data_IF_354330524402
#
_entry.id   IF_354330524402
#
_cell.length_a   1.000
_cell.length_b   1.000
_cell.length_c   1.000
_cell.angle_alpha   90.00
_cell.angle_beta   90.00
_cell.angle_gamma   90.00
#
_symmetry.space_group_name_H-M   'P 1'
#
loop_
_entity.id
_entity.type
_entity.pdbx_description
1 polymer ?
#
# COMPACT_ATOMS: atom_id res chain seq x y z
N UNK A 1 -66.85 -24.23 1.16
CA UNK A 1 -65.56 -24.61 0.17
C UNK A 1 -65.06 -23.15 -0.61
N UNK A 2 -63.44 -23.48 0.11
CA UNK A 2 -62.31 -22.37 -0.60
C UNK A 2 -63.02 -21.22 -1.04
N UNK A 3 -61.89 -20.49 -0.02
CA UNK A 3 -61.73 -18.98 -0.27
C UNK A 3 -60.39 -19.56 -0.67
N UNK A 4 -59.98 -18.61 -2.21
CA UNK A 4 -58.70 -18.56 -2.57
C UNK A 4 -57.78 -17.03 -2.47
N UNK A 5 -57.05 -17.12 -1.38
CA UNK A 5 -56.21 -15.68 -1.01
C UNK A 5 -55.18 -16.28 -1.87
N UNK A 6 -54.96 -15.20 -3.23
CA UNK A 6 -53.78 -14.83 -3.94
C UNK A 6 -52.87 -14.15 -2.86
N UNK A 7 -51.87 -14.50 -2.61
CA UNK A 7 -50.60 -13.75 -1.72
C UNK A 7 -49.63 -13.69 -2.41
N UNK A 8 -50.00 -12.35 -3.56
CA UNK A 8 -48.41 -12.53 -4.29
C UNK A 8 -47.69 -12.37 -3.72
N UNK A 9 -46.60 -12.39 -3.21
CA UNK A 9 -45.17 -12.43 -2.47
C UNK A 9 -44.29 -11.53 -3.31
N UNK A 10 -44.30 -10.37 -3.31
CA UNK A 10 -43.35 -9.69 -4.00
C UNK A 10 -41.56 -10.17 -3.18
N UNK A 11 -41.51 -11.17 -3.46
CA UNK A 11 -40.04 -11.28 -3.10
C UNK A 11 -39.23 -10.23 -3.80
N UNK A 12 -38.75 -9.20 -3.12
CA UNK A 12 -37.98 -8.32 -3.49
C UNK A 12 -36.60 -8.97 -2.74
N UNK A 13 -36.16 -9.56 -4.14
CA UNK A 13 -34.54 -9.67 -3.99
C UNK A 13 -33.97 -8.96 -3.74
N UNK A 14 -33.56 -7.96 -3.10
CA UNK A 14 -32.72 -6.73 -2.81
C UNK A 14 -31.16 -7.68 -3.47
N UNK A 15 -30.71 -6.93 -4.46
CA UNK A 15 -29.62 -7.55 -5.27
C UNK A 15 -28.89 -6.64 -4.01
N UNK A 16 -28.46 -7.10 -3.07
CA UNK A 16 -27.23 -6.91 -2.39
C UNK A 16 -26.21 -6.81 -3.25
N UNK A 17 -26.12 -5.47 -4.24
CA UNK A 17 -25.17 -5.33 -4.75
C UNK A 17 -23.95 -5.22 -3.50
N UNK A 18 -23.01 -5.92 -3.13
CA UNK A 18 -22.02 -5.82 -2.76
C UNK A 18 -20.78 -4.80 -3.36
N UNK A 19 -21.22 -3.61 -2.65
CA UNK A 19 -20.62 -2.07 -2.62
C UNK A 19 -19.05 -2.21 -3.29
N UNK A 20 -18.58 -2.38 -4.86
CA UNK A 20 -17.58 -2.14 -5.01
C UNK A 20 -16.24 -1.07 -3.98
N UNK A 21 -15.35 -1.89 -4.65
CA UNK A 21 -14.11 -1.30 -3.91
C UNK A 21 -14.14 0.05 -4.43
N UNK A 22 -13.71 1.40 -3.57
CA UNK A 22 -13.45 2.68 -4.29
C UNK A 22 -12.28 3.24 -2.96
N UNK A 23 -11.93 4.34 -3.60
CA UNK A 23 -10.73 5.11 -2.57
C UNK A 23 -11.00 6.62 -3.05
N UNK A 24 -12.35 6.95 -2.63
CA UNK A 24 -12.97 8.54 -2.62
C UNK A 24 -12.70 9.40 -1.40
N UNK A 25 -12.34 8.23 -0.52
CA UNK A 25 -11.81 9.19 0.95
C UNK A 25 -11.52 10.29 0.72
N UNK A 26 -12.30 11.28 1.32
CA UNK A 26 -10.86 12.86 0.74
C UNK A 26 -11.07 13.52 2.05
N UNK A 27 -10.17 14.12 2.59
CA UNK A 27 -10.08 15.21 3.77
C UNK A 27 -9.12 14.70 5.10
N UNK A 28 -8.93 15.67 5.77
CA UNK A 28 -7.87 15.68 7.05
C UNK A 28 -9.22 14.88 8.49
N UNK A 29 -8.70 13.73 8.73
CA UNK A 29 -9.24 13.37 10.03
C UNK A 29 -8.32 13.45 11.15
N UNK A 30 -8.85 13.93 12.30
CA UNK A 30 -8.18 14.46 13.38
C UNK A 30 -8.64 13.60 14.54
N UNK A 31 -7.31 13.82 15.89
CA UNK A 31 -7.67 13.51 16.78
C UNK A 31 -7.17 13.79 18.20
N UNK A 32 -8.01 14.13 18.86
CA UNK A 32 -7.55 15.16 20.26
C UNK A 32 -6.99 13.93 21.19
N UNK A 33 -7.21 12.44 20.77
CA UNK A 33 -6.29 11.56 21.53
C UNK A 33 -4.83 11.66 21.74
N UNK A 34 -4.59 12.28 23.16
CA UNK A 34 -2.89 12.28 23.32
C UNK A 34 -2.16 10.92 23.54
N UNK A 35 -3.07 9.76 23.79
CA UNK A 35 -2.43 8.29 23.79
C UNK A 35 -2.26 7.60 22.06
N UNK A 36 -2.71 8.40 21.02
CA UNK A 36 -2.84 8.12 19.63
C UNK A 36 -1.07 8.36 19.11
N UNK A 37 -0.91 7.62 18.45
CA UNK A 37 0.56 7.61 17.90
C UNK A 37 0.39 8.42 16.65
N UNK A 38 -0.78 8.33 15.97
CA UNK A 38 -1.17 8.83 14.62
C UNK A 38 -2.15 10.03 14.73
N UNK A 39 -1.45 11.14 15.35
CA UNK A 39 -2.86 12.55 15.36
C UNK A 39 -3.30 12.72 13.71
N UNK A 40 -3.28 12.63 12.91
CA UNK A 40 -3.92 12.36 12.02
C UNK A 40 -3.96 11.55 10.67
N UNK A 41 -5.13 11.61 9.50
CA UNK A 41 -4.92 11.18 8.28
C UNK A 41 -5.42 11.84 7.64
N UNK A 42 -4.79 12.42 6.59
CA UNK A 42 -4.97 12.89 5.34
C UNK A 42 -5.15 11.95 3.99
N UNK A 43 -6.36 11.73 3.03
CA UNK A 43 -6.89 11.41 2.63
C UNK A 43 -7.10 12.02 1.44
N UNK A 44 -6.42 11.45 -0.21
CA UNK A 44 -6.62 12.66 -1.15
C UNK A 44 -7.56 12.34 -2.14
N UNK A 45 -8.60 11.23 -1.89
CA UNK A 45 -9.37 10.72 -2.74
C UNK A 45 -9.24 10.36 -3.84
N UNK A 46 -7.94 9.72 -3.81
CA UNK A 46 -7.82 8.78 -5.45
C UNK A 46 -6.11 7.37 -4.69
N UNK A 47 -6.59 7.59 -3.06
CA UNK A 47 -5.85 5.81 -2.88
C UNK A 47 -4.41 6.18 -2.34
N UNK A 48 -4.44 7.45 -1.95
CA UNK A 48 -3.33 7.73 -0.97
C UNK A 48 -3.66 8.18 0.33
N UNK A 49 -3.04 8.04 1.32
CA UNK A 49 -3.25 8.71 2.44
C UNK A 49 -1.50 9.14 3.40
N UNK A 50 -1.53 10.36 3.94
CA UNK A 50 -0.81 10.74 4.44
C UNK A 50 -0.97 10.48 5.77
N UNK A 51 -0.07 9.80 6.50
CA UNK A 51 -0.28 8.95 7.74
C UNK A 51 1.00 9.87 8.31
N UNK A 52 0.20 11.19 9.87
CA UNK A 52 1.03 12.02 10.41
C UNK A 52 2.51 12.67 10.34
N UNK A 53 2.33 12.55 8.89
CA UNK A 53 3.35 13.28 8.50
C UNK A 53 4.97 11.89 8.60
N UNK A 54 4.73 10.81 8.50
CA UNK A 54 5.31 9.59 9.15
C UNK A 54 6.08 9.28 7.26
N UNK A 55 5.01 9.16 6.67
CA UNK A 55 4.78 8.56 5.65
C UNK A 55 3.62 8.30 4.57
N UNK A 56 3.26 8.10 3.30
CA UNK A 56 1.98 7.51 2.77
C UNK A 56 1.80 6.13 2.41
N UNK A 57 0.67 6.10 2.58
CA UNK A 57 0.11 4.65 2.73
C UNK A 57 -1.23 4.67 1.22
N UNK A 58 -0.88 3.24 0.69
CA UNK A 58 -2.45 3.08 -0.11
C UNK A 58 -3.75 2.62 0.67
N UNK A 59 -4.93 2.94 0.17
CA UNK A 59 -5.83 2.91 0.61
C UNK A 59 -7.14 2.24 0.10
N UNK A 60 -8.31 1.70 0.32
CA UNK A 60 -9.19 1.13 0.11
C UNK A 60 -10.49 1.41 0.92
N UNK A 61 -11.56 1.47 0.04
CA UNK A 61 -12.93 1.66 0.90
C UNK A 61 -14.23 0.54 0.45
N UNK A 62 -14.69 -0.26 1.33
CA UNK A 62 -15.14 -1.34 0.93
C UNK A 62 -16.35 -1.30 1.73
N UNK A 63 -17.53 -1.56 1.91
CA UNK A 63 -18.57 -0.68 2.50
C UNK A 63 -18.39 -0.05 3.54
N UNK A 64 -18.40 -0.40 4.53
CA UNK A 64 -17.99 0.89 6.15
C UNK A 64 -16.66 0.76 6.61
N UNK A 65 -15.73 0.10 5.59
CA UNK A 65 -14.50 -0.14 5.89
C UNK A 65 -13.19 0.74 5.52
N UNK A 66 -12.65 1.41 6.05
CA UNK A 66 -11.37 2.02 5.35
C UNK A 66 -9.67 0.74 5.57
N UNK A 67 -9.18 0.34 4.20
CA UNK A 67 -8.23 -0.11 4.92
C UNK A 67 -6.69 0.75 4.40
N UNK A 68 -5.89 0.75 5.50
CA UNK A 68 -5.00 1.51 5.21
C UNK A 68 -3.84 0.68 5.01
N UNK A 69 -3.03 0.58 3.92
CA UNK A 69 -1.53 0.45 3.90
C UNK A 69 -0.31 0.82 4.20
N UNK A 70 -0.08 0.83 5.58
CA UNK A 70 1.63 1.86 5.84
C UNK A 70 2.68 0.35 5.78
N UNK A 71 3.96 1.01 5.82
CA UNK A 71 4.90 0.11 5.75
C UNK A 71 4.93 -1.31 6.39
N UNK A 72 4.44 -1.22 8.18
CA UNK A 72 4.64 -2.17 8.74
C UNK A 72 3.08 -3.03 8.75
N UNK A 73 2.68 -3.19 9.33
CA UNK A 73 0.60 -3.53 9.56
C UNK A 73 -0.45 -2.69 9.23
N UNK A 74 -1.25 -3.19 8.98
CA UNK A 74 -2.28 -2.71 8.13
C UNK A 74 -3.43 -2.08 9.16
N UNK A 75 -3.85 -0.46 8.78
CA UNK A 75 -4.88 0.23 9.33
C UNK A 75 -6.39 -0.05 9.36
N UNK A 76 -6.95 -0.91 9.64
CA UNK A 76 -8.34 -0.92 9.81
C UNK A 76 -9.26 0.37 10.31
N UNK A 77 -10.10 0.73 9.83
CA UNK A 77 -10.68 1.65 10.43
C UNK A 77 -12.59 1.64 10.20
N UNK A 78 -13.85 1.93 10.93
CA UNK A 78 -14.60 1.80 10.41
C UNK A 78 -15.16 3.21 9.91
N UNK A 79 -15.68 3.51 9.29
CA UNK A 79 -16.05 4.64 8.65
C UNK A 79 -17.84 4.86 8.94
N UNK A 80 -17.66 6.33 9.52
CA UNK A 80 -19.57 6.26 9.54
C UNK A 80 -19.63 7.95 9.63
N UNK A 81 -20.20 8.63 8.67
CA UNK A 81 -20.34 9.93 8.07
C UNK A 81 -18.96 10.46 7.91
N UNK A 82 -18.72 11.60 9.12
CA UNK A 82 -17.44 12.38 9.34
C UNK A 82 -16.50 11.66 10.56
N UNK A 83 -16.38 9.88 10.68
CA UNK A 83 -15.48 9.69 11.43
C UNK A 83 -15.05 8.62 10.97
N UNK A 84 -13.50 8.56 11.39
CA UNK A 84 -12.66 7.16 11.64
C UNK A 84 -12.76 6.93 13.01
N UNK A 85 -13.32 5.04 12.85
CA UNK A 85 -13.03 4.38 14.49
C UNK A 85 -12.17 3.20 13.76
N UNK A 86 -11.08 3.37 14.71
CA UNK A 86 -10.01 2.43 14.38
C UNK A 86 -10.45 0.87 15.22
N UNK A 87 -10.01 0.13 14.23
CA UNK A 87 -10.50 -1.30 14.58
C UNK A 87 -9.32 -2.38 14.39
N UNK A 88 -8.22 -2.06 13.81
CA UNK A 88 -6.85 -2.91 13.94
C UNK A 88 -6.14 -2.62 14.96
N UNK A 89 -4.84 -3.07 15.33
CA UNK A 89 -4.04 -2.73 16.68
C UNK A 89 -3.51 -1.39 17.07
N UNK A 90 -2.55 -0.99 15.88
CA UNK A 90 -2.29 0.38 15.97
C UNK A 90 -2.76 1.61 16.28
N UNK A 91 -4.56 1.60 15.74
CA UNK A 91 -5.23 2.20 15.57
C UNK A 91 -6.76 1.95 16.36
N UNK A 92 -6.82 1.08 17.46
CA UNK A 92 -7.80 0.69 18.14
C UNK A 92 -8.45 1.48 18.91
N UNK A 93 -9.22 1.40 19.16
CA UNK A 93 -10.03 2.59 19.97
C UNK A 93 -9.86 4.29 20.29
N UNK A 94 -8.80 4.37 19.22
CA UNK A 94 -9.10 6.56 18.97
C UNK A 94 -9.99 6.69 17.51
N UNK A 95 -10.89 7.44 17.67
CA UNK A 95 -11.63 8.05 16.39
C UNK A 95 -10.83 9.58 16.23
N UNK A 96 -11.25 9.33 14.88
CA UNK A 96 -10.15 10.36 13.78
C UNK A 96 -12.00 11.14 13.32
N UNK A 97 -12.01 12.64 13.69
CA UNK A 97 -13.09 13.26 12.68
C UNK A 97 -12.58 14.04 12.17
N UNK A 98 -13.46 14.63 10.93
CA UNK A 98 -12.96 14.92 9.51
C UNK A 98 -13.16 16.85 10.40
N UNK A 99 -11.96 17.27 9.93
CA UNK A 99 -11.89 18.58 9.58
C UNK A 99 -12.55 19.40 8.90
N UNK A 100 -13.98 19.58 8.92
CA UNK A 100 -14.58 20.68 8.03
C UNK A 100 -14.05 21.85 7.35
N UNK A 101 -13.16 22.34 8.04
CA UNK A 101 -12.57 23.45 7.58
C UNK A 101 -11.32 23.28 6.84
N UNK A 102 -10.55 22.00 6.60
CA UNK A 102 -9.35 21.39 5.69
C UNK A 102 -9.49 22.05 4.17
N UNK A 103 -9.05 21.99 3.63
CA UNK A 103 -8.63 21.66 2.20
C UNK A 103 -8.05 20.67 2.22
N UNK A 104 -8.49 19.69 2.05
CA UNK A 104 -7.67 18.15 1.81
C UNK A 104 -7.22 18.48 0.00
N UNK A 105 -6.21 18.15 -0.98
CA UNK A 105 -6.12 18.14 -2.16
C UNK A 105 -7.26 17.02 -2.81
N UNK A 106 -7.87 17.14 -3.92
CA UNK A 106 -8.24 16.15 -4.34
C UNK A 106 -7.21 15.58 -5.48
N UNK A 107 -6.87 14.64 -5.37
CA UNK A 107 -6.21 13.96 -6.81
C UNK A 107 -6.96 12.92 -7.86
N UNK A 108 -8.06 12.93 -7.35
CA UNK A 108 -8.97 12.19 -8.41
C UNK A 108 -8.82 12.79 -9.69
N UNK A 109 -8.00 12.47 -10.47
CA UNK A 109 -8.12 12.93 -12.13
C UNK A 109 -9.00 11.90 -13.39
N UNK A 110 -9.14 11.04 -12.58
CA UNK A 110 -9.77 9.31 -13.50
C UNK A 110 -10.68 8.40 -12.61
N UNK A 111 -11.86 8.92 -12.21
CA UNK A 111 -12.66 7.85 -11.66
C UNK A 111 -12.77 6.40 -12.00
N UNK A 112 -12.82 6.19 -13.14
CA UNK A 112 -12.41 4.67 -13.43
C UNK A 112 -11.13 3.90 -13.46
N UNK A 113 -10.00 4.86 -13.33
CA UNK A 113 -8.71 4.16 -12.72
C UNK A 113 -8.55 4.19 -11.26
N UNK A 114 -9.29 5.25 -10.47
CA UNK A 114 -9.40 5.14 -9.70
C UNK A 114 -10.03 4.00 -8.60
N UNK A 115 -11.23 3.90 -9.20
CA UNK A 115 -11.87 2.51 -8.90
C UNK A 115 -11.64 1.13 -9.79
N UNK A 116 -10.68 0.87 -10.46
CA UNK A 116 -9.55 -0.10 -10.98
C UNK A 116 -8.62 -0.61 -10.22
N UNK A 117 -8.28 0.75 -9.79
CA UNK A 117 -7.12 0.44 -8.67
C UNK A 117 -7.63 0.34 -7.15
N UNK A 118 -8.13 0.71 -6.53
CA UNK A 118 -9.09 0.55 -5.36
C UNK A 118 -9.36 -0.90 -5.58
N UNK A 119 -10.26 -1.59 -6.77
CA UNK A 119 -10.37 -2.96 -6.78
C UNK A 119 -9.28 -3.78 -6.77
N UNK A 120 -8.45 -3.64 -7.65
CA UNK A 120 -6.91 -4.45 -7.78
C UNK A 120 -6.33 -4.56 -6.28
N UNK A 121 -6.24 -3.33 -5.54
CA UNK A 121 -5.82 -3.30 -3.76
C UNK A 121 -6.41 -4.09 -2.60
N UNK A 122 -8.00 -4.29 -3.16
CA UNK A 122 -8.61 -4.89 -2.33
C UNK A 122 -8.47 -6.65 -2.82
N UNK A 123 -8.46 -6.51 -3.57
CA UNK A 123 -8.17 -8.00 -4.39
C UNK A 123 -7.16 -8.18 -3.77
N UNK A 124 -5.99 -7.55 -3.77
CA UNK A 124 -4.07 -7.66 -3.06
C UNK A 124 -4.51 -8.06 -1.41
N UNK A 125 -5.46 -7.24 -1.21
CA UNK A 125 -5.65 -7.56 0.51
C UNK A 125 -6.44 -8.81 0.80
N UNK A 126 -7.16 -9.16 -0.18
CA UNK A 126 -8.33 -10.87 -0.10
C UNK A 126 -6.74 -11.86 0.11
N UNK A 127 -6.09 -11.45 -0.54
CA UNK A 127 -5.39 -12.75 -1.23
C UNK A 127 -4.08 -12.65 -0.17
N UNK A 128 -3.71 -11.81 0.06
CA UNK A 128 -2.32 -11.42 0.90
C UNK A 128 -2.13 -11.72 2.13
N UNK A 129 -3.43 -10.97 2.60
CA UNK A 129 -3.35 -10.72 3.96
C UNK A 129 -4.68 -10.81 5.00
N UNK A 130 -5.83 -11.16 4.08
CA UNK A 130 -7.39 -11.70 5.07
C UNK A 130 -6.97 -12.97 5.62
N UNK A 131 -5.92 -13.63 5.47
CA UNK A 131 -5.84 -15.19 6.27
C UNK A 131 -4.34 -15.30 6.75
N UNK A 132 -3.58 -14.74 7.40
CA UNK A 132 -2.27 -15.00 7.66
C UNK A 132 -1.35 -14.62 8.93
N UNK A 133 -1.19 -15.73 9.63
CA UNK A 133 -0.02 -16.10 10.32
C UNK A 133 1.53 -15.74 9.19
N UNK A 134 2.09 -14.33 8.58
CA UNK A 134 2.55 -14.08 7.99
C UNK A 134 4.40 -14.77 7.90
N UNK A 135 4.41 -15.52 9.06
CA UNK A 135 6.30 -15.99 9.13
C UNK A 135 6.23 -17.18 8.46
N UNK A 136 5.02 -17.91 9.01
CA UNK A 136 4.64 -19.33 8.89
C UNK A 136 5.35 -19.65 7.20
N UNK A 137 4.54 -18.76 6.49
CA UNK A 137 4.73 -18.80 4.98
C UNK A 137 5.67 -18.47 3.96
N UNK A 138 6.67 -17.68 5.09
CA UNK A 138 7.70 -17.39 3.76
C UNK A 138 9.27 -19.00 3.85
N UNK A 139 8.79 -19.56 4.48
CA UNK A 139 9.18 -20.79 5.06
C UNK A 139 8.65 -22.51 4.45
N UNK A 140 7.44 -21.90 3.55
CA UNK A 140 6.54 -22.80 2.40
C UNK A 140 6.60 -22.65 0.97
N UNK A 141 7.83 -23.16 0.57
CA UNK A 141 7.85 -23.03 -0.85
C UNK A 141 6.85 -22.89 -1.95
N UNK A 142 5.90 -23.65 -1.33
CA UNK A 142 4.54 -23.56 -2.26
C UNK A 142 3.77 -22.34 -1.94
N UNK A 143 3.86 -21.96 -1.02
CA UNK A 143 3.01 -20.36 -0.14
C UNK A 143 3.40 -19.48 -0.77
N UNK A 144 4.94 -19.43 -0.58
CA UNK A 144 5.75 -18.24 -1.33
C UNK A 144 5.43 -18.34 -2.99
N UNK A 145 5.26 -19.42 -3.55
CA UNK A 145 5.99 -19.62 -4.75
C UNK A 145 3.70 -19.31 -5.29
N UNK A 146 2.75 -19.51 -4.76
CA UNK A 146 1.39 -19.29 -5.02
C UNK A 146 1.11 -17.15 -4.40
N UNK A 147 2.22 -16.99 -3.50
CA UNK A 147 2.44 -15.33 -3.85
C UNK A 147 3.07 -15.11 -4.48
N UNK A 148 4.47 -15.31 -4.95
CA UNK A 148 4.59 -14.71 -5.94
C UNK A 148 3.81 -14.27 -7.46
N UNK A 149 3.34 -15.71 -7.64
CA UNK A 149 2.43 -15.76 -8.62
C UNK A 149 1.38 -14.55 -8.44
N UNK A 150 0.78 -14.30 -7.41
CA UNK A 150 -0.69 -13.20 -7.22
C UNK A 150 0.22 -12.18 -7.64
N UNK A 151 1.60 -11.91 -6.95
CA UNK A 151 1.98 -10.14 -6.82
C UNK A 151 2.45 -10.05 -8.37
N UNK A 152 3.19 -10.98 -9.03
CA UNK A 152 2.93 -10.72 -10.79
C UNK A 152 2.05 -10.72 -11.37
N UNK A 153 0.62 -11.48 -11.06
CA UNK A 153 -0.29 -11.56 -11.43
C UNK A 153 -1.09 -9.71 -11.59
N UNK A 154 -1.36 -9.70 -10.49
CA UNK A 154 -1.51 -7.90 -10.07
C UNK A 154 -0.84 -6.83 -10.34
N UNK A 155 0.61 -6.90 -10.72
CA UNK A 155 1.32 -6.19 -10.88
C UNK A 155 1.00 -5.78 -12.73
N UNK A 156 1.07 -7.32 -13.00
CA UNK A 156 0.54 -6.90 -14.58
C UNK A 156 -0.62 -6.43 -15.17
N UNK A 157 -1.76 -6.59 -14.14
CA UNK A 157 -3.11 -6.02 -14.05
C UNK A 157 -2.71 -4.12 -13.97
N UNK A 158 -1.90 -3.89 -13.27
CA UNK A 158 -1.51 -2.41 -12.88
C UNK A 158 -1.78 -2.04 -12.01
N UNK A 159 -1.05 -3.09 -10.79
CA UNK A 159 -0.79 -2.27 -9.73
C UNK A 159 0.05 -1.94 -8.64
N UNK A 160 0.37 -0.70 -8.80
CA UNK A 160 1.77 -0.29 -8.22
C UNK A 160 2.35 -0.76 -6.77
N UNK A 161 1.25 -1.24 -5.95
CA UNK A 161 1.90 -1.76 -4.79
C UNK A 161 2.16 -2.97 -5.14
N UNK A 162 1.82 -4.17 -5.82
CA UNK A 162 2.45 -5.24 -6.31
C UNK A 162 3.61 -5.46 -7.00
N UNK A 163 3.66 -4.27 -8.17
CA UNK A 163 4.93 -4.20 -8.26
C UNK A 163 6.22 -4.16 -7.98
N UNK A 164 5.72 -2.59 -6.71
CA UNK A 164 7.21 -2.58 -5.53
C UNK A 164 7.16 -4.31 -4.79
N UNK A 165 6.21 -4.98 -4.66
CA UNK A 165 6.44 -6.25 -4.16
C UNK A 165 7.27 -6.99 -4.98
N UNK A 166 7.23 -7.03 -6.07
CA UNK A 166 7.55 -7.97 -7.06
C UNK A 166 9.26 -7.66 -7.16
N UNK A 167 9.31 -6.38 -7.11
CA UNK A 167 11.00 -5.95 -7.47
C UNK A 167 11.43 -5.82 -5.78
N UNK A 168 10.85 -6.15 -4.50
CA UNK A 168 11.40 -6.35 -3.88
C UNK A 168 11.84 -7.80 -3.95
N UNK A 169 10.97 -8.85 -4.16
CA UNK A 169 11.10 -10.25 -4.34
C UNK A 169 12.49 -10.34 -5.60
N UNK A 170 12.56 -9.63 -6.66
CA UNK A 170 13.52 -9.83 -7.44
C UNK A 170 15.08 -9.67 -6.56
N UNK A 171 15.09 -8.42 -6.41
CA UNK A 171 16.07 -7.89 -5.30
C UNK A 171 16.63 -8.85 -4.35
N UNK A 172 15.78 -9.41 -4.12
CA UNK A 172 15.98 -10.80 -2.80
C UNK A 172 16.74 -12.06 -2.95
N UNK A 173 16.00 -12.31 -4.83
CA UNK A 173 16.60 -13.61 -5.25
C UNK A 173 18.01 -13.23 -5.61
N UNK A 174 18.55 -12.01 -6.01
CA UNK A 174 19.16 -11.56 -6.26
C UNK A 174 20.16 -11.14 -5.87
N UNK A 175 20.26 -11.13 -4.56
CA UNK A 175 21.00 -11.40 -3.31
C UNK A 175 21.52 -12.85 -2.46
N UNK A 176 20.48 -13.77 -3.00
CA UNK A 176 21.02 -15.30 -2.40
C UNK A 176 19.66 -16.03 -1.65
N UNK A 177 18.26 -15.12 -2.26
CA UNK A 177 17.22 -15.60 -1.13
C UNK A 177 16.72 -15.01 -0.44
N UNK A 178 15.31 -15.98 0.13
CA UNK A 178 15.37 -15.32 1.59
C UNK A 178 16.19 -16.27 2.63
N UNK A 179 16.84 -17.31 2.85
CA UNK A 179 17.64 -17.57 3.25
C UNK A 179 19.07 -16.89 3.85
N UNK A 180 19.36 -16.22 2.21
CA UNK A 180 20.65 -15.31 2.38
C UNK A 180 20.14 -14.19 3.28
N UNK A 181 18.76 -13.46 3.23
CA UNK A 181 18.39 -11.81 3.82
C UNK A 181 18.39 -12.81 5.44
N UNK A 182 17.94 -13.94 6.05
CA UNK A 182 17.62 -14.09 7.26
C UNK A 182 18.64 -14.56 8.23
N UNK A 183 19.88 -14.78 7.22
CA UNK A 183 21.10 -14.87 7.57
C UNK A 183 22.15 -13.99 7.88
N UNK A 184 21.81 -12.92 7.44
CA UNK A 184 22.32 -11.68 7.34
C UNK A 184 23.77 -12.21 6.19
N UNK A 185 23.61 -13.31 5.59
CA UNK A 185 24.73 -13.98 4.09
C UNK A 185 24.41 -13.23 2.66
N UNK A 186 23.81 -12.44 2.97
CA UNK A 186 24.00 -11.83 0.86
C UNK A 186 25.18 -11.77 -0.08
N UNK A 187 24.77 -12.35 -0.82
CA UNK A 187 25.79 -11.45 -2.11
C UNK A 187 25.59 -10.19 -2.53
N UNK A 188 26.57 -10.25 -3.23
CA UNK A 188 27.01 -8.35 -3.92
C UNK A 188 25.55 -8.80 -4.98
N UNK A 189 24.81 -8.04 -5.16
CA UNK A 189 23.95 -7.88 -5.94
C UNK A 189 24.59 -7.94 -7.64
N UNK A 190 24.48 -8.49 -8.61
CA UNK A 190 24.61 -8.11 -9.60
C UNK A 190 23.60 -6.93 -10.65
N UNK A 191 24.02 -6.52 -11.56
CA UNK A 191 23.14 -5.58 -12.60
C UNK A 191 22.38 -6.41 -12.95
N UNK A 192 21.29 -6.28 -12.85
CA UNK A 192 19.93 -7.09 -13.43
C UNK A 192 18.78 -5.87 -14.09
N UNK A 193 19.08 -6.34 -15.67
CA UNK A 193 18.38 -5.22 -16.56
C UNK A 193 16.90 -4.98 -15.99
N UNK A 194 15.92 -6.31 -15.77
CA UNK A 194 14.50 -6.19 -15.56
C UNK A 194 14.00 -6.05 -14.34
N UNK A 195 15.57 -5.64 -13.25
CA UNK A 195 14.81 -5.22 -12.14
C UNK A 195 15.04 -3.54 -11.96
N UNK A 196 15.54 -2.98 -13.40
CA UNK A 196 15.44 -1.33 -13.70
C UNK A 196 14.66 -1.47 -14.35
N UNK A 197 13.97 -1.63 -15.12
CA UNK A 197 12.50 -2.10 -16.42
C UNK A 197 11.57 -1.98 -15.00
N UNK A 198 11.47 -2.83 -14.01
CA UNK A 198 10.24 -2.89 -13.26
C UNK A 198 9.78 -1.25 -12.08
N UNK A 199 11.61 -1.27 -11.96
CA UNK A 199 11.68 0.36 -11.32
C UNK A 199 10.90 1.55 -12.11
N UNK A 200 11.77 1.29 -13.33
CA UNK A 200 11.10 2.49 -14.28
C UNK A 200 9.53 2.42 -14.20
N UNK A 201 9.13 0.63 -14.51
CA UNK A 201 7.47 0.74 -14.87
C UNK A 201 6.87 1.13 -13.41
N UNK A 202 7.24 0.98 -12.03
CA UNK A 202 7.10 1.50 -10.92
C UNK A 202 6.20 3.07 -11.22
N UNK A 203 7.70 3.98 -11.33
CA UNK A 203 8.08 5.37 -11.95
C UNK A 203 6.85 5.51 -12.52
N UNK A 204 6.65 5.17 -14.27
CA UNK A 204 5.60 5.74 -14.97
C UNK A 204 4.25 5.45 -14.49
N UNK A 205 3.89 4.62 -13.59
CA UNK A 205 2.52 4.60 -12.96
C UNK A 205 2.24 5.20 -11.37
N UNK A 206 2.70 6.45 -11.64
CA UNK A 206 2.70 7.73 -10.82
C UNK A 206 3.04 7.25 -9.37
N UNK A 207 3.89 6.09 -8.95
CA UNK A 207 4.01 5.65 -7.60
C UNK A 207 5.72 6.14 -7.74
N UNK A 208 5.47 7.40 -6.16
CA UNK A 208 6.94 8.23 -5.82
C UNK A 208 8.03 7.33 -5.40
N UNK A 209 7.25 6.32 -4.82
CA UNK A 209 8.24 5.04 -4.10
C UNK A 209 9.09 4.35 -5.04
N UNK A 210 8.80 4.25 -6.43
CA UNK A 210 9.34 3.70 -7.40
C UNK A 210 11.06 4.35 -7.17
N UNK A 211 10.96 5.40 -7.22
CA UNK A 211 12.32 6.06 -7.48
C UNK A 211 13.30 5.73 -6.31
N UNK A 212 12.24 5.68 -5.40
CA UNK A 212 13.26 5.16 -4.11
C UNK A 212 13.88 3.78 -3.95
N UNK A 213 12.95 2.70 -4.68
CA UNK A 213 13.38 1.36 -4.48
C UNK A 213 14.48 1.00 -5.38
N UNK A 214 14.46 2.14 -6.94
CA UNK A 214 15.16 2.42 -7.77
C UNK A 214 16.51 2.96 -7.59
N UNK A 215 17.00 3.98 -6.45
CA UNK A 215 18.01 4.53 -5.82
C UNK A 215 18.82 3.60 -5.16
N UNK A 216 17.48 2.70 -4.24
CA UNK A 216 18.43 2.05 -2.98
C UNK A 216 19.30 0.72 -3.83
N UNK A 217 18.34 -0.05 -4.99
CA UNK A 217 19.24 -0.72 -6.11
C UNK A 217 20.29 -0.05 -6.95
N UNK A 218 20.28 0.94 -7.08
CA UNK A 218 21.32 0.78 -8.03
C UNK A 218 23.02 1.33 -6.79
N UNK A 219 22.42 2.00 -5.22
CA UNK A 219 23.53 1.60 -4.31
C UNK A 219 23.87 0.50 -4.04
N UNK A 220 22.93 -0.31 -4.07
CA UNK A 220 23.68 -1.51 -3.88
C UNK A 220 24.74 -2.33 -4.56
N UNK A 221 24.65 -2.02 -6.42
CA UNK A 221 25.33 -1.86 -7.03
C UNK A 221 26.51 -1.07 -6.98
N UNK A 222 26.47 -0.63 -6.07
CA UNK A 222 27.85 0.38 -6.36
C UNK A 222 27.60 2.22 -7.02
N UNK A 223 26.66 2.22 -7.54
CA UNK A 223 26.44 3.30 -8.73
C UNK A 223 25.43 4.53 -7.46
N UNK A 224 26.26 5.51 -6.78
CA UNK A 224 25.97 5.96 -6.02
C UNK A 224 25.31 7.46 -6.69
N UNK A 225 26.14 7.86 -8.05
CA UNK A 225 25.61 8.63 -8.33
C UNK A 225 23.89 8.82 -8.98
N UNK A 226 23.42 7.03 -9.41
CA UNK A 226 22.11 6.99 -10.36
C UNK A 226 21.27 7.18 -8.73
N UNK A 227 21.79 6.37 -7.57
CA UNK A 227 21.32 6.38 -6.70
C UNK A 227 20.62 7.61 -5.92
N UNK A 228 21.43 8.55 -5.86
CA UNK A 228 21.40 9.85 -5.11
C UNK A 228 20.13 10.79 -6.38
N UNK A 229 20.70 10.58 -7.52
CA UNK A 229 19.50 11.03 -8.48
C UNK A 229 18.32 11.16 -8.42
N UNK A 230 18.26 9.13 -8.00
CA UNK A 230 17.02 8.55 -7.63
C UNK A 230 15.89 9.42 -6.46
N UNK A 231 17.08 9.02 -5.45
CA UNK A 231 16.45 9.60 -3.92
C UNK A 231 16.20 10.78 -4.05
N UNK A 232 16.86 11.86 -4.70
CA UNK A 232 16.38 13.30 -4.91
C UNK A 232 15.39 13.61 -5.39
N UNK A 233 15.10 12.81 -6.66
CA UNK A 233 13.62 13.59 -7.31
C UNK A 233 12.45 12.24 -6.16
N UNK A 234 12.53 11.35 -5.64
CA UNK A 234 11.49 11.42 -4.80
C UNK A 234 11.26 12.20 -3.75
N UNK A 235 12.61 12.67 -3.01
CA UNK A 235 12.16 13.93 -2.10
C UNK A 235 11.69 15.05 -2.54
N UNK A 236 11.95 15.93 -3.24
CA UNK A 236 11.60 16.44 -4.36
C UNK A 236 10.22 16.26 -4.27
N UNK A 237 9.24 15.11 -4.68
CA UNK A 237 8.08 14.56 -4.78
C UNK A 237 7.13 14.62 -3.56
N UNK A 238 7.95 14.65 -2.38
CA UNK A 238 7.64 14.71 -1.18
C UNK A 238 7.37 12.92 -0.05
N UNK A 239 8.52 12.33 -1.01
CA UNK A 239 8.99 10.84 -0.28
C UNK A 239 9.58 11.05 0.91
N UNK A 240 9.32 11.16 2.03
CA UNK A 240 10.29 10.88 3.17
C UNK A 240 10.42 9.73 3.40
N UNK A 241 10.62 8.67 2.81
CA UNK A 241 11.74 7.24 2.52
C UNK A 241 12.91 7.18 1.95
N UNK A 242 12.79 7.97 0.72
CA UNK A 242 13.89 8.73 -0.24
C UNK A 242 14.73 9.43 0.75
N UNK A 243 14.52 10.60 1.49
CA UNK A 243 15.19 11.26 2.36
C UNK A 243 15.99 10.37 3.16
N UNK A 244 15.51 9.48 3.92
CA UNK A 244 15.97 8.69 4.77
C UNK A 244 17.00 7.49 4.29
N UNK A 245 16.61 6.88 3.28
CA UNK A 245 17.34 5.82 2.26
C UNK A 245 18.38 6.83 2.21
N UNK A 246 18.63 8.22 1.60
CA UNK A 246 19.76 8.74 1.50
C UNK A 246 20.06 9.15 2.69
N UNK A 247 20.11 9.74 3.75
CA UNK A 247 20.94 10.20 4.95
C UNK A 247 21.43 8.37 5.25
N UNK A 248 20.70 7.02 5.46
CA UNK A 248 21.41 6.52 5.81
C UNK A 248 22.43 5.47 5.12
N UNK A 249 22.47 6.32 3.47
CA UNK A 249 23.55 5.70 2.82
C UNK A 249 24.88 6.33 3.01
N UNK A 250 24.82 8.29 3.35
CA UNK A 250 25.60 8.69 3.63
C UNK A 250 26.35 8.85 5.07
N UNK A 251 25.44 8.26 5.84
CA UNK A 251 26.28 7.59 7.25
C UNK A 251 26.84 6.68 7.05
N UNK A 252 26.35 5.44 6.32
CA UNK A 252 27.25 4.28 6.08
C UNK A 252 28.65 4.60 5.23
N UNK A 253 28.58 5.51 4.45
CA UNK A 253 29.81 5.54 3.74
C UNK A 253 30.71 6.88 4.63
N UNK A 254 30.57 7.56 5.11
CA UNK A 254 31.59 8.18 6.19
C UNK A 254 31.67 7.25 6.83
N UNK A 255 31.60 5.71 7.68
CA UNK A 255 31.91 5.09 8.50
C UNK A 255 33.38 4.37 7.75
N UNK A 256 33.31 4.31 6.32
CA UNK A 256 34.15 3.59 5.76
C UNK A 256 35.53 4.36 5.44
#
# INVERSE_FOLDING_TARGET
>A
MKYIVFLIGIVSSGFFNAQEADNNLQGYFMTNSKESLYPYFAFDGNGKVDISGFGKGDYFIKNDSVVVFPDKDIFIFKISKNRLSGNSTWVKNTKWDLKKDSLAENNRKDEALAKKNANLLYEYYRKTRAKSNDLEKLFDENAMGNYAKTIDDLCNRGLAKACMEKFGLMVMEDIGGMEAVLTSKTKKPKLNPEIIKLGQKIIRMGEVEGHTVLGSYYYSLGDKTKATKEWQTATEKGSTKAELAQFEAEMNDAEK
#
